data_IF_038618101156
#
_entry.id   IF_038618101156
#
_cell.length_a   1.000
_cell.length_b   1.000
_cell.length_c   1.000
_cell.angle_alpha   90.00
_cell.angle_beta   90.00
_cell.angle_gamma   90.00
#
_symmetry.space_group_name_H-M   'P 1'
#
loop_
_entity.id
_entity.type
_entity.pdbx_description
1 polymer ?
#
# COMPACT_ATOMS: atom_id res chain seq x y z
N UNK A 1 1.80 3.47 -21.46
CA UNK A 1 1.66 4.31 -20.40
C UNK A 1 2.40 5.42 -20.71
N UNK A 2 3.49 5.90 -21.15
CA UNK A 2 4.54 6.82 -21.61
C UNK A 2 3.68 8.08 -22.40
N UNK A 3 3.06 7.06 -23.64
CA UNK A 3 2.28 7.76 -24.69
C UNK A 3 0.64 8.21 -24.41
N UNK A 4 0.16 7.48 -23.04
CA UNK A 4 -0.90 8.33 -22.71
C UNK A 4 -0.49 9.39 -21.91
N UNK A 5 0.63 9.29 -20.94
CA UNK A 5 0.83 10.32 -20.46
C UNK A 5 1.03 11.51 -21.54
N UNK A 6 2.35 11.52 -22.25
CA UNK A 6 2.39 12.11 -23.40
C UNK A 6 1.37 12.89 -24.21
N UNK A 7 -0.19 12.05 -24.29
CA UNK A 7 -1.30 12.27 -24.58
C UNK A 7 -2.37 13.11 -24.11
N UNK A 8 -1.86 13.23 -22.70
CA UNK A 8 -2.81 13.98 -21.90
C UNK A 8 -4.16 13.81 -21.28
N UNK A 9 -3.97 12.33 -21.27
CA UNK A 9 -4.76 11.43 -20.55
C UNK A 9 -5.32 11.58 -19.09
N UNK A 10 -5.94 11.60 -18.53
CA UNK A 10 -5.79 11.48 -17.12
C UNK A 10 -5.42 10.25 -16.15
N UNK A 11 -4.38 10.78 -15.76
CA UNK A 11 -3.59 9.89 -15.51
C UNK A 11 -3.58 9.72 -13.66
N UNK A 12 -4.13 8.60 -12.89
CA UNK A 12 -4.21 8.89 -11.22
C UNK A 12 -2.83 8.64 -10.67
N UNK A 13 -2.80 8.90 -9.44
CA UNK A 13 -1.53 9.00 -8.53
C UNK A 13 -0.88 7.23 -9.19
N UNK A 14 -1.50 6.52 -8.83
CA UNK A 14 -0.48 4.93 -8.96
C UNK A 14 0.24 4.84 -10.59
N UNK A 15 -0.58 5.16 -11.32
CA UNK A 15 0.13 5.10 -13.02
C UNK A 15 1.12 5.90 -12.67
N UNK A 16 0.88 7.30 -11.92
CA UNK A 16 2.20 8.18 -12.06
C UNK A 16 3.53 7.78 -11.01
N UNK A 17 3.10 6.99 -9.97
CA UNK A 17 3.69 6.60 -8.89
C UNK A 17 4.92 5.38 -9.90
N UNK A 18 4.38 4.47 -10.74
CA UNK A 18 4.92 4.05 -11.24
C UNK A 18 6.03 4.28 -12.54
N UNK A 19 5.44 5.65 -12.82
CA UNK A 19 6.42 6.13 -14.06
C UNK A 19 7.38 6.93 -13.02
N UNK A 20 7.12 7.25 -11.93
CA UNK A 20 7.99 8.31 -11.30
C UNK A 20 9.42 6.87 -10.65
N UNK A 21 8.80 5.67 -10.27
CA UNK A 21 9.80 5.15 -9.70
C UNK A 21 11.06 4.49 -10.91
N UNK A 22 9.83 4.06 -12.35
CA UNK A 22 10.97 3.97 -13.33
C UNK A 22 11.35 4.81 -14.01
N UNK A 23 11.30 6.37 -13.72
CA UNK A 23 12.11 7.18 -14.07
C UNK A 23 13.53 6.97 -13.01
N UNK A 24 13.43 6.86 -11.78
CA UNK A 24 14.58 6.32 -10.78
C UNK A 24 15.55 5.76 -11.14
N UNK A 25 15.08 4.39 -11.98
CA UNK A 25 15.74 3.67 -11.98
C UNK A 25 16.54 3.67 -12.86
N UNK A 26 15.90 4.56 -14.40
CA UNK A 26 16.35 4.42 -15.84
C UNK A 26 17.02 5.53 -16.00
N UNK A 27 16.72 6.48 -15.69
CA UNK A 27 17.14 8.31 -15.58
C UNK A 27 17.15 8.20 -16.84
N UNK A 28 16.06 8.64 -17.70
CA UNK A 28 15.50 8.71 -19.18
C UNK A 28 15.12 10.30 -19.08
N UNK A 29 15.69 11.11 -19.88
CA UNK A 29 15.24 12.61 -20.56
C UNK A 29 14.07 12.39 -20.59
N UNK A 30 13.39 11.18 -21.64
CA UNK A 30 12.06 11.45 -21.80
C UNK A 30 10.98 10.87 -20.92
N UNK A 31 10.99 10.68 -19.65
CA UNK A 31 10.23 10.12 -18.84
C UNK A 31 10.35 10.92 -17.84
N UNK A 32 11.34 12.00 -17.44
CA UNK A 32 11.18 13.34 -17.26
C UNK A 32 10.04 13.89 -17.81
N UNK A 33 10.33 14.27 -18.78
CA UNK A 33 9.81 14.85 -19.87
C UNK A 33 8.03 15.20 -19.99
N UNK A 34 7.83 13.71 -19.61
CA UNK A 34 6.54 13.07 -19.59
C UNK A 34 6.28 13.50 -18.23
N UNK A 35 6.94 13.44 -17.17
CA UNK A 35 6.28 13.24 -15.78
C UNK A 35 6.35 15.25 -14.98
N UNK A 36 7.41 15.46 -15.82
CA UNK A 36 6.87 17.06 -15.26
C UNK A 36 5.30 17.85 -15.35
N UNK A 37 4.90 17.47 -16.66
CA UNK A 37 3.88 18.17 -17.17
C UNK A 37 2.53 17.22 -16.02
N UNK A 38 2.58 16.07 -15.77
CA UNK A 38 1.96 14.94 -15.56
C UNK A 38 2.03 15.47 -13.55
N UNK A 39 2.93 15.65 -13.66
CA UNK A 39 2.64 15.72 -11.98
C UNK A 39 2.01 17.37 -11.71
N UNK A 40 2.49 18.20 -12.51
CA UNK A 40 2.07 19.25 -12.55
C UNK A 40 0.19 19.67 -12.53
N UNK A 41 -0.38 18.30 -13.21
CA UNK A 41 -1.61 18.00 -13.54
C UNK A 41 -2.21 17.36 -12.34
N UNK A 42 -1.23 16.78 -11.82
CA UNK A 42 -1.44 15.65 -10.89
C UNK A 42 -2.04 16.50 -9.54
N UNK A 43 -1.10 17.67 -9.61
CA UNK A 43 -1.33 18.69 -8.24
C UNK A 43 -2.87 19.20 -8.50
N UNK A 44 -3.18 19.47 -9.03
CA UNK A 44 -4.80 19.99 -9.80
C UNK A 44 -5.71 18.98 -9.47
N UNK A 45 -5.31 17.55 -10.05
CA UNK A 45 -6.05 16.62 -10.16
C UNK A 45 -6.81 15.98 -8.49
N UNK A 46 -5.71 16.22 -7.69
CA UNK A 46 -6.27 15.89 -6.30
C UNK A 46 -6.90 16.55 -5.67
N UNK A 47 -7.09 17.66 -6.09
CA UNK A 47 -8.10 18.63 -5.55
C UNK A 47 -9.55 17.65 -5.69
N UNK A 48 -9.94 16.78 -6.76
CA UNK A 48 -11.09 16.00 -7.08
C UNK A 48 -11.19 14.83 -6.39
N UNK A 49 -10.38 14.36 -5.36
CA UNK A 49 -9.97 13.08 -4.83
C UNK A 49 -10.93 13.28 -3.78
N UNK A 50 -12.00 12.39 -3.63
CA UNK A 50 -13.59 12.11 -3.02
C UNK A 50 -13.55 10.90 -2.10
N UNK A 51 -12.37 10.18 -2.37
CA UNK A 51 -12.40 9.65 -1.25
C UNK A 51 -11.03 9.33 -0.30
N UNK A 52 -11.26 8.61 0.76
CA UNK A 52 -9.52 8.25 1.69
C UNK A 52 -8.63 7.49 1.06
N UNK A 53 -8.81 6.55 0.11
CA UNK A 53 -8.16 5.74 -0.62
C UNK A 53 -7.47 6.90 -1.80
N UNK A 54 -8.13 7.77 -2.48
CA UNK A 54 -7.57 8.56 -3.42
C UNK A 54 -6.64 9.78 -3.09
N UNK A 55 -6.82 9.92 -1.62
CA UNK A 55 -6.30 10.95 -0.77
C UNK A 55 -4.45 10.36 -0.42
N UNK A 56 -5.15 9.22 -0.21
CA UNK A 56 -4.06 8.38 0.55
C UNK A 56 -2.87 8.07 -0.40
N UNK A 57 -2.90 7.32 -1.88
CA UNK A 57 -2.35 7.62 -3.36
C UNK A 57 -1.87 8.81 -3.33
N UNK A 58 -2.49 9.89 -3.57
CA UNK A 58 -1.92 10.78 -4.08
C UNK A 58 -0.99 11.61 -2.84
N UNK A 59 -1.15 11.63 -1.72
CA UNK A 59 0.21 11.78 -0.45
C UNK A 59 1.25 10.89 -0.88
N UNK A 60 1.24 9.54 -0.65
CA UNK A 60 2.16 8.56 -1.49
C UNK A 60 3.00 9.06 -2.40
N UNK A 61 2.26 9.46 -3.63
CA UNK A 61 2.81 10.43 -4.72
C UNK A 61 4.01 10.98 -4.38
N UNK A 62 3.27 11.75 -3.75
CA UNK A 62 3.80 13.61 -3.77
C UNK A 62 5.09 13.24 -2.63
N UNK A 63 4.75 12.57 -1.96
CA UNK A 63 6.03 12.16 -0.86
C UNK A 63 7.05 11.45 -1.40
N UNK A 64 7.20 10.56 -2.25
CA UNK A 64 8.15 9.96 -3.30
C UNK A 64 8.39 11.25 -4.03
N UNK A 65 7.77 11.83 -4.60
CA UNK A 65 8.04 12.96 -5.70
C UNK A 65 9.70 14.04 -5.16
N UNK A 66 8.55 14.46 -3.39
CA UNK A 66 9.69 15.19 -2.91
C UNK A 66 10.99 14.89 -2.80
N UNK A 67 11.01 13.51 -2.40
CA UNK A 67 12.55 13.08 -2.10
C UNK A 67 13.60 13.11 -3.49
N UNK A 68 13.07 13.55 -4.81
CA UNK A 68 13.89 13.68 -6.00
C UNK A 68 13.42 15.29 -6.63
N UNK A 69 12.74 15.81 -5.99
CA UNK A 69 12.58 17.39 -6.60
C UNK A 69 12.36 18.21 -5.44
N UNK A 70 12.65 19.55 -5.56
CA UNK A 70 13.03 20.85 -4.86
C UNK A 70 11.59 21.39 -5.03
N UNK A 71 10.52 21.27 -6.03
CA UNK A 71 9.60 21.77 -6.24
C UNK A 71 8.50 21.46 -5.06
N UNK A 72 8.35 23.04 -4.28
CA UNK A 72 7.17 23.79 -3.44
C UNK A 72 6.09 23.23 -3.69
N UNK A 73 5.65 23.17 -4.64
CA UNK A 73 3.77 22.90 -4.56
C UNK A 73 3.91 21.31 -4.25
N UNK A 74 5.07 20.43 -4.37
CA UNK A 74 4.75 18.93 -3.64
C UNK A 74 4.55 19.09 -2.47
N UNK A 75 5.37 20.35 -1.67
CA UNK A 75 5.35 20.27 -0.16
C UNK A 75 4.09 20.90 0.18
N UNK A 76 3.47 21.50 -0.15
CA UNK A 76 2.42 22.10 -0.07
C UNK A 76 1.44 21.12 -0.08
N UNK A 77 1.45 20.67 -1.30
CA UNK A 77 0.22 19.59 -1.49
C UNK A 77 0.28 18.58 -0.40
N UNK A 78 1.48 18.27 0.04
CA UNK A 78 1.65 17.39 1.16
C UNK A 78 1.32 17.72 2.63
N UNK A 79 1.03 19.33 2.71
CA UNK A 79 0.29 20.10 3.65
C UNK A 79 -0.47 20.09 3.81
N UNK A 80 -1.53 20.37 2.55
CA UNK A 80 -3.00 20.50 2.73
C UNK A 80 -3.47 18.76 2.70
N UNK A 81 -2.42 17.96 2.21
CA UNK A 81 -3.58 16.32 2.07
C UNK A 81 -3.29 15.90 3.40
N UNK A 82 -2.32 15.80 4.45
CA UNK A 82 -1.83 15.36 5.95
C UNK A 82 -3.11 16.09 6.34
N UNK A 83 -3.38 17.25 6.63
CA UNK A 83 -4.97 17.63 7.68
C UNK A 83 -5.84 16.84 7.35
N UNK A 84 -6.61 16.34 6.04
CA UNK A 84 -7.62 15.96 5.17
C UNK A 84 -7.07 14.37 5.72
N UNK A 85 -6.36 13.90 5.53
CA UNK A 85 -6.35 12.11 6.13
C UNK A 85 -6.55 12.27 7.46
N UNK A 86 -5.42 13.02 8.34
CA UNK A 86 -5.78 12.79 9.96
C UNK A 86 -7.15 12.78 10.26
N UNK A 87 -7.88 14.31 9.49
CA UNK A 87 -9.61 13.72 9.94
C UNK A 87 -10.30 12.08 9.49
N UNK A 88 -10.03 11.37 8.60
CA UNK A 88 -10.40 10.63 8.28
C UNK A 88 -10.32 9.12 9.65
N UNK A 89 -9.09 9.70 10.13
CA UNK A 89 -8.57 8.62 11.39
C UNK A 89 -10.17 8.66 12.49
N UNK A 90 -10.83 9.76 12.65
CA UNK A 90 -12.05 9.49 13.27
C UNK A 90 -13.24 9.49 12.25
N UNK A 91 -13.12 9.64 11.30
CA UNK A 91 -14.21 9.62 10.58
C UNK A 91 -14.61 8.51 9.51
N UNK A 92 -13.25 7.48 8.89
CA UNK A 92 -13.06 6.40 8.17
C UNK A 92 -13.73 5.48 9.16
N UNK A 93 -14.69 4.34 8.47
CA UNK A 93 -14.81 3.16 9.30
C UNK A 93 -14.64 2.10 8.83
N UNK A 94 -14.27 2.15 7.34
CA UNK A 94 -13.15 0.73 6.85
C UNK A 94 -12.10 0.76 7.32
N UNK A 95 -11.45 -0.20 7.59
CA UNK A 95 -10.75 -0.64 8.11
C UNK A 95 -9.56 -0.46 6.83
N UNK A 96 -9.90 -1.24 6.64
CA UNK A 96 -8.63 -1.10 5.12
C UNK A 96 -8.35 0.62 4.85
N UNK A 97 -9.12 1.15 4.13
CA UNK A 97 -8.69 2.93 4.05
C UNK A 97 -8.71 3.61 5.12
N UNK A 98 -8.44 3.55 6.40
CA UNK A 98 -8.34 4.10 7.53
C UNK A 98 -6.98 3.64 7.59
N UNK A 99 -6.42 2.05 7.47
CA UNK A 99 -4.92 1.73 7.30
C UNK A 99 -3.77 2.19 6.46
N UNK A 100 -4.93 2.18 5.16
CA UNK A 100 -4.05 3.42 4.24
C UNK A 100 -4.00 4.89 4.30
N UNK A 101 -4.86 5.72 5.19
CA UNK A 101 -4.56 7.06 5.30
C UNK A 101 -3.50 7.24 6.44
N UNK A 102 -3.68 6.27 7.34
CA UNK A 102 -2.36 5.98 8.47
C UNK A 102 -0.96 5.89 8.07
N UNK A 103 -1.20 4.50 6.98
CA UNK A 103 0.13 4.75 6.01
C UNK A 103 0.79 5.40 5.56
N UNK A 104 -0.06 5.79 4.58
CA UNK A 104 -0.06 7.19 4.43
C UNK A 104 0.44 8.26 4.93
N UNK A 105 0.26 8.68 6.03
CA UNK A 105 0.89 9.85 6.70
C UNK A 105 1.92 9.24 7.81
N UNK A 106 2.27 7.83 7.84
CA UNK A 106 3.41 7.26 8.61
C UNK A 106 4.70 7.49 7.70
N UNK A 107 4.66 7.42 5.98
CA UNK A 107 5.62 7.32 5.29
C UNK A 107 5.88 8.85 4.81
N UNK A 108 5.33 9.94 4.99
CA UNK A 108 5.69 11.20 4.88
C UNK A 108 6.82 11.68 6.25
N UNK A 109 6.47 11.03 7.09
CA UNK A 109 7.60 11.36 8.66
C UNK A 109 8.77 11.24 7.68
N UNK A 110 9.03 10.69 7.04
CA UNK A 110 10.39 10.41 6.10
C UNK A 110 10.69 11.55 5.62
N UNK A 111 10.07 12.40 5.14
CA UNK A 111 10.87 13.14 4.02
C UNK A 111 10.18 14.44 4.93
N UNK A 112 9.27 14.93 5.29
CA UNK A 112 8.17 16.38 6.32
C UNK A 112 7.84 15.28 7.12
N UNK A 113 8.25 16.27 8.66
CA UNK A 113 7.34 15.96 10.12
C UNK A 113 6.88 16.67 10.19
N UNK A 114 5.80 17.11 10.08
CA UNK A 114 4.74 18.02 10.69
C UNK A 114 4.66 18.11 12.59
N UNK A 115 4.82 18.53 13.24
CA UNK A 115 5.35 18.76 14.71
C UNK A 115 4.05 17.34 15.42
N UNK A 116 4.23 16.61 16.08
CA UNK A 116 3.24 15.31 16.22
C UNK A 116 2.60 14.34 15.64
N UNK A 117 3.28 14.35 14.28
CA UNK A 117 2.65 13.66 13.21
C UNK A 117 2.77 11.87 13.91
N UNK A 118 3.86 11.31 13.62
CA UNK A 118 4.39 10.56 14.20
C UNK A 118 3.88 9.69 15.53
N UNK A 119 3.53 10.51 16.77
CA UNK A 119 2.51 9.68 17.81
C UNK A 119 1.71 9.93 17.37
N UNK A 120 0.79 11.14 16.99
CA UNK A 120 -0.43 11.00 16.43
C UNK A 120 -1.04 9.49 15.76
N UNK A 121 0.01 9.28 14.70
CA UNK A 121 -0.27 8.19 13.31
C UNK A 121 0.08 6.83 14.20
N UNK A 122 0.52 6.67 15.23
CA UNK A 122 1.14 5.50 15.78
C UNK A 122 0.03 5.48 16.68
N UNK A 123 -0.71 6.28 17.71
CA UNK A 123 -2.07 6.49 18.33
C UNK A 123 -2.98 6.33 17.66
N UNK A 124 -3.62 6.33 16.21
CA UNK A 124 -4.38 6.35 15.22
C UNK A 124 -4.49 4.69 14.72
N UNK A 125 -3.19 4.22 14.97
CA UNK A 125 -2.83 2.83 14.18
C UNK A 125 -2.98 1.78 15.51
N UNK A 126 -2.77 2.11 16.36
CA UNK A 126 -2.97 1.34 17.80
C UNK A 126 -4.35 1.31 18.14
N UNK A 127 -4.93 1.88 17.57
CA UNK A 127 -6.20 2.03 18.66
C UNK A 127 -7.34 1.84 16.97
N UNK A 128 -7.22 1.25 15.91
CA UNK A 128 -7.74 0.69 14.96
C UNK A 128 -7.59 -0.47 15.31
N UNK A 129 -5.86 -1.08 15.42
CA UNK A 129 -5.93 -2.82 16.02
C UNK A 129 -6.91 -2.68 16.99
N UNK A 130 -6.80 -2.38 18.02
CA UNK A 130 -7.39 -2.33 19.61
C UNK A 130 -9.06 -2.65 18.99
N UNK A 131 -9.66 -1.97 17.89
CA UNK A 131 -11.26 -1.62 17.49
C UNK A 131 -11.24 -3.16 17.03
N UNK A 132 -10.49 -3.08 15.74
CA UNK A 132 -11.01 -3.96 14.86
C UNK A 132 -10.20 -5.70 14.89
N UNK A 133 -9.26 -5.85 15.47
CA UNK A 133 -8.47 -6.73 15.66
C UNK A 133 -9.14 -7.78 16.67
N UNK A 134 -9.34 -9.25 16.38
CA UNK A 134 -9.30 -10.38 17.46
C UNK A 134 -7.97 -11.23 17.25
N UNK A 135 -7.73 -11.86 18.05
CA UNK A 135 -6.43 -12.80 18.00
C UNK A 135 -7.08 -14.30 17.20
N UNK A 136 -6.15 -14.60 16.17
CA UNK A 136 -6.98 -15.68 15.42
C UNK A 136 -7.97 -15.92 14.50
N UNK A 137 -9.23 -14.45 14.60
CA UNK A 137 -10.01 -14.47 13.81
C UNK A 137 -9.77 -13.48 13.03
N UNK A 138 -8.62 -12.36 13.09
CA UNK A 138 -8.33 -11.50 11.86
C UNK A 138 -9.15 -9.93 12.04
N UNK A 139 -9.10 -9.04 11.13
CA UNK A 139 -10.15 -8.02 11.39
C UNK A 139 -10.98 -7.93 10.54
N UNK A 140 -12.11 -7.31 11.30
CA UNK A 140 -13.50 -7.04 10.60
C UNK A 140 -13.41 -5.88 9.82
N UNK A 141 -14.10 -5.82 9.07
CA UNK A 141 -14.38 -4.97 7.64
C UNK A 141 -14.52 -3.79 7.85
N UNK A 142 -15.54 -3.49 9.14
CA UNK A 142 -16.51 -2.15 8.91
C UNK A 142 -16.29 -2.14 11.26
N UNK A 143 -15.68 -0.84 10.94
CA UNK A 143 -15.92 -0.91 13.07
C UNK A 143 -16.68 -0.28 13.10
N UNK A 144 -18.06 -0.17 12.80
CA UNK A 144 -19.14 0.28 13.26
C UNK A 144 -20.32 -1.11 13.38
N UNK A 145 -19.65 -2.22 12.84
CA UNK A 145 -20.04 -3.68 12.61
C UNK A 145 -19.00 -4.17 13.50
N UNK A 146 -18.95 -4.33 14.50
CA UNK A 146 -17.65 -4.89 15.85
C UNK A 146 -17.89 -6.68 15.34
N UNK A 147 -19.15 -7.59 15.44
CA UNK A 147 -19.58 -8.32 14.88
C UNK A 147 -20.07 -8.72 13.79
N UNK A 148 -19.58 -8.43 12.86
CA UNK A 148 -19.88 -8.15 11.69
C UNK A 148 -18.58 -9.56 10.63
N UNK A 149 -18.76 -9.38 9.86
CA UNK A 149 -17.73 -10.31 8.48
C UNK A 149 -16.08 -10.09 8.68
N UNK A 150 -15.61 -10.75 9.23
CA UNK A 150 -13.65 -10.78 9.27
C UNK A 150 -13.16 -11.62 7.59
N UNK A 151 -11.88 -11.05 7.67
CA UNK A 151 -11.34 -11.70 6.60
C UNK A 151 -11.28 -11.30 5.11
N UNK A 152 -11.60 -9.85 4.98
CA UNK A 152 -11.37 -9.37 3.95
C UNK A 152 -9.93 -9.09 3.52
N UNK A 153 -8.86 -9.14 2.72
CA UNK A 153 -8.10 -9.19 1.79
C UNK A 153 -7.56 -7.40 2.09
N UNK A 154 -8.14 -6.55 1.53
CA UNK A 154 -7.83 -5.26 1.77
C UNK A 154 -7.50 -4.79 3.12
N UNK A 155 -8.41 -4.97 4.06
CA UNK A 155 -7.97 -4.78 5.32
C UNK A 155 -7.04 -5.33 6.25
N UNK A 156 -6.70 -6.62 5.59
CA UNK A 156 -5.44 -7.51 6.12
C UNK A 156 -4.41 -6.86 5.87
N UNK A 157 -3.92 -6.58 3.85
CA UNK A 157 -2.97 -6.31 3.89
C UNK A 157 -2.78 -4.82 3.54
N UNK A 158 -3.95 -3.51 3.73
CA UNK A 158 -3.71 -2.25 4.17
C UNK A 158 -3.16 -2.23 5.99
N UNK A 159 -3.42 -3.10 6.77
CA UNK A 159 -3.37 -3.24 8.17
C UNK A 159 -1.62 -3.23 7.96
N UNK A 160 -1.47 -4.50 7.31
CA UNK A 160 -0.34 -5.15 7.54
C UNK A 160 0.80 -3.87 6.80
N UNK A 161 0.46 -3.54 5.90
CA UNK A 161 1.37 -2.38 5.40
C UNK A 161 1.38 -1.22 6.08
N UNK A 162 0.47 -0.98 6.95
CA UNK A 162 0.71 0.35 7.81
C UNK A 162 1.25 0.11 9.18
N UNK A 163 1.17 -1.49 9.63
CA UNK A 163 1.98 -1.79 10.40
C UNK A 163 3.49 -1.92 10.61
N UNK A 164 3.97 -2.28 9.00
CA UNK A 164 5.31 -2.47 8.72
C UNK A 164 5.95 -1.14 8.51
N UNK A 165 4.79 0.00 8.21
CA UNK A 165 5.29 1.21 7.87
C UNK A 165 5.80 2.00 9.87
N UNK A 166 5.28 1.22 10.97
CA UNK A 166 5.07 1.83 11.86
C UNK A 166 6.31 1.09 12.40
N UNK A 167 6.41 -0.45 12.34
CA UNK A 167 7.85 -0.89 12.17
C UNK A 167 9.05 -0.51 11.95
N UNK A 168 9.10 0.40 10.80
CA UNK A 168 10.61 0.93 10.52
C UNK A 168 10.70 2.28 10.97
N UNK A 169 9.71 3.28 11.88
CA UNK A 169 9.83 3.77 12.30
C UNK A 169 9.99 3.90 13.67
N UNK A 170 9.90 2.92 13.96
CA UNK A 170 9.62 2.97 15.82
C UNK A 170 10.31 1.37 16.26
N UNK A 171 11.22 0.46 15.57
CA UNK A 171 11.64 -0.70 15.78
C UNK A 171 10.86 -1.57 16.71
N UNK A 172 9.33 -0.99 17.04
CA UNK A 172 8.53 -2.53 18.31
C UNK A 172 8.42 -3.29 17.59
N UNK A 173 8.92 -4.47 17.84
CA UNK A 173 8.66 -5.65 17.39
C UNK A 173 7.38 -6.04 17.48
N UNK A 174 6.25 -5.75 18.37
CA UNK A 174 5.08 -5.88 18.16
C UNK A 174 4.34 -5.71 16.91
N UNK A 175 4.58 -4.69 16.41
CA UNK A 175 4.48 -4.29 14.55
C UNK A 175 4.25 -4.94 13.58
N UNK A 176 5.94 -5.50 13.62
CA UNK A 176 6.26 -6.44 12.34
C UNK A 176 5.42 -8.15 12.73
N UNK A 177 5.24 -8.19 14.04
CA UNK A 177 4.86 -9.83 14.18
C UNK A 177 3.30 -10.34 13.97
N UNK A 178 2.61 -8.46 14.10
CA UNK A 178 1.23 -8.79 13.79
C UNK A 178 0.85 -8.35 12.35
N UNK A 179 1.86 -7.53 11.79
CA UNK A 179 1.85 -7.69 10.26
C UNK A 179 1.83 -9.24 9.62
N UNK A 180 2.88 -9.85 10.35
CA UNK A 180 3.07 -11.44 9.70
C UNK A 180 2.01 -12.15 9.84
N UNK A 181 0.90 -12.25 11.06
CA UNK A 181 -0.09 -13.06 11.23
C UNK A 181 -1.28 -12.41 10.53
N UNK A 182 -1.67 -11.42 10.33
CA UNK A 182 -2.53 -10.45 9.34
C UNK A 182 -2.25 -11.31 8.06
N UNK A 183 -0.72 -11.22 7.08
CA UNK A 183 -0.87 -12.08 6.23
C UNK A 183 -0.78 -13.64 6.13
N UNK A 184 -0.21 -14.35 7.39
CA UNK A 184 -0.92 -15.69 7.45
C UNK A 184 -2.18 -16.08 7.54
N UNK A 185 -3.01 -15.03 8.19
CA UNK A 185 -4.22 -15.52 8.38
C UNK A 185 -4.68 -15.66 6.95
N UNK A 186 -4.40 -14.84 5.73
CA UNK A 186 -4.91 -14.30 4.27
C UNK A 186 -4.28 -14.98 4.01
N UNK A 187 -3.02 -15.76 4.29
CA UNK A 187 -2.65 -16.66 3.38
C UNK A 187 -3.40 -18.52 3.65
N UNK A 188 -4.30 -18.27 4.72
CA UNK A 188 -5.11 -19.35 5.42
C UNK A 188 -6.20 -19.58 4.84
N UNK A 189 -7.12 -18.27 5.07
CA UNK A 189 -8.18 -18.25 4.34
C UNK A 189 -8.35 -17.80 3.19
N UNK A 190 -7.77 -17.41 2.43
CA UNK A 190 -8.15 -16.48 0.84
C UNK A 190 -7.26 -16.63 -0.22
N UNK A 191 -6.23 -17.70 0.01
CA UNK A 191 -5.26 -18.36 -0.77
C UNK A 191 -5.91 -19.07 -1.77
N UNK A 192 -6.22 -19.14 -3.04
CA UNK A 192 -6.48 -19.75 -4.13
C UNK A 192 -5.55 -20.72 -5.28
N UNK A 193 -5.38 -21.96 -4.64
CA UNK A 193 -3.91 -22.48 -5.15
C UNK A 193 -4.01 -22.95 -6.53
N UNK A 194 -5.36 -23.23 -6.94
CA UNK A 194 -5.68 -23.16 -8.63
C UNK A 194 -5.02 -22.24 -9.69
N UNK A 195 -5.39 -20.99 -8.65
CA UNK A 195 -4.95 -19.39 -9.52
C UNK A 195 -3.98 -18.80 -9.12
N UNK A 196 -3.24 -19.29 -7.87
CA UNK A 196 -2.04 -18.90 -6.99
C UNK A 196 -2.52 -17.26 -6.94
N UNK A 197 -3.59 -17.03 -6.16
CA UNK A 197 -3.76 -15.18 -6.18
C UNK A 197 -4.63 -15.64 -4.90
N UNK A 198 -4.67 -14.05 -4.32
CA UNK A 198 -5.74 -14.36 -3.17
C UNK A 198 -7.01 -13.80 -3.46
N UNK A 199 -8.09 -14.26 -3.02
CA UNK A 199 -9.61 -13.72 -3.22
C UNK A 199 -9.42 -12.76 -2.24
N UNK A 200 -10.72 -11.86 -2.72
CA UNK A 200 -11.00 -10.88 -2.19
C UNK A 200 -11.81 -10.58 -0.47
N UNK A 201 -12.59 -11.95 0.03
CA UNK A 201 -13.42 -12.47 0.94
C UNK A 201 -13.40 -13.81 1.12
N UNK A 202 -13.56 -14.08 2.56
CA UNK A 202 -13.71 -15.69 3.13
C UNK A 202 -15.34 -15.99 2.38
N UNK A 203 -16.43 -15.05 2.53
CA UNK A 203 -17.91 -14.91 2.30
C UNK A 203 -18.18 -14.96 0.81
N UNK A 204 -17.09 -14.64 -0.19
CA UNK A 204 -17.00 -14.25 -1.48
C UNK A 204 -17.92 -15.39 -1.96
N UNK A 205 -19.30 -15.80 -2.42
CA UNK A 205 -19.86 -16.63 -3.14
C UNK A 205 -19.64 -16.91 -4.60
N UNK A 206 -18.93 -15.68 -5.08
CA UNK A 206 -18.20 -15.60 -6.45
C UNK A 206 -16.71 -15.39 -6.62
N UNK A 207 -15.92 -16.19 -7.31
CA UNK A 207 -14.77 -15.98 -7.62
C UNK A 207 -13.83 -14.57 -7.77
N UNK A 208 -14.40 -13.66 -7.00
CA UNK A 208 -14.01 -12.16 -6.75
C UNK A 208 -12.39 -12.19 -6.66
N UNK A 209 -11.58 -12.14 -7.86
CA UNK A 209 -10.22 -12.33 -7.37
C UNK A 209 -9.75 -10.80 -7.96
N UNK A 210 -9.65 -10.04 -6.69
CA UNK A 210 -9.78 -8.62 -7.60
C UNK A 210 -7.36 -8.52 -7.43
N UNK A 211 -7.52 -8.00 -9.50
CA UNK A 211 -6.02 -7.88 -9.84
C UNK A 211 -5.51 -6.57 -8.71
N UNK A 212 -5.65 -5.49 -8.58
CA UNK A 212 -4.79 -4.36 -8.09
C UNK A 212 -4.77 -4.93 -6.69
N UNK A 213 -5.70 -5.47 -5.94
CA UNK A 213 -5.15 -5.98 -4.11
C UNK A 213 -4.59 -7.58 -3.90
N UNK A 214 -4.42 -7.45 -5.49
CA UNK A 214 -3.40 -9.13 -5.52
C UNK A 214 -1.51 -8.28 -5.64
N UNK A 215 -2.12 -7.02 -6.60
CA UNK A 215 -0.89 -6.78 -6.76
C UNK A 215 -0.40 -5.48 -5.57
N UNK A 216 -1.09 -5.37 -4.99
CA UNK A 216 -1.08 -4.31 -3.29
C UNK A 216 -0.48 -5.57 -2.72
N UNK A 217 -1.03 -6.77 -2.48
CA UNK A 217 -0.76 -8.10 -1.44
C UNK A 217 0.93 -8.17 -2.02
N UNK A 218 0.94 -8.46 -3.17
CA UNK A 218 2.81 -8.28 -3.60
C UNK A 218 3.74 -7.43 -2.87
N UNK A 219 3.08 -6.33 -3.11
CA UNK A 219 4.28 -5.34 -2.18
C UNK A 219 4.53 -5.61 -0.32
N UNK A 220 3.05 -5.93 -0.20
CA UNK A 220 3.07 -6.17 1.40
C UNK A 220 4.41 -7.73 1.61
N UNK A 221 4.00 -8.59 0.72
CA UNK A 221 4.97 -9.78 0.80
C UNK A 221 6.33 -9.28 0.58
N UNK A 222 6.63 -8.87 -0.30
CA UNK A 222 7.66 -7.91 -0.18
C UNK A 222 8.19 -7.69 0.85
N UNK A 223 7.80 -6.89 1.26
CA UNK A 223 8.33 -5.91 2.49
C UNK A 223 8.17 -7.29 3.94
N UNK A 224 7.80 -7.87 3.98
CA UNK A 224 7.93 -9.04 5.09
C UNK A 224 8.89 -9.98 4.53
N UNK A 225 9.31 -10.28 3.37
CA UNK A 225 10.63 -10.84 2.58
C UNK A 225 11.85 -10.38 3.11
N UNK A 226 11.65 -9.11 3.06
CA UNK A 226 12.80 -8.21 3.10
C UNK A 226 12.68 -8.30 4.85
N UNK A 227 11.85 -7.84 5.40
CA UNK A 227 11.89 -8.24 6.68
C UNK A 227 12.45 -9.54 7.62
N UNK A 228 12.24 -10.73 6.37
CA UNK A 228 12.72 -11.88 7.32
C UNK A 228 14.18 -12.52 6.73
N UNK A 229 14.35 -11.39 5.76
CA UNK A 229 16.17 -11.40 5.45
C UNK A 229 16.80 -10.57 6.72
N UNK A 230 16.60 -10.03 7.59
CA UNK A 230 16.81 -9.21 8.47
C UNK A 230 17.17 -9.81 9.59
N UNK A 231 18.85 -10.30 10.08
CA UNK A 231 18.86 -11.21 11.03
C UNK A 231 18.54 -10.71 12.12
N UNK A 232 18.38 -9.20 12.41
CA UNK A 232 18.02 -8.61 14.14
C UNK A 232 16.92 -9.02 14.28
N UNK A 233 15.92 -8.77 13.03
CA UNK A 233 14.28 -9.16 13.14
C UNK A 233 14.39 -10.51 13.08
N UNK A 234 14.78 -11.69 12.29
CA UNK A 234 14.94 -12.69 12.93
C UNK A 234 15.59 -13.27 14.11
N UNK A 235 16.40 -12.87 14.92
CA UNK A 235 16.59 -13.25 15.87
C UNK A 235 15.44 -13.04 17.55
N UNK A 236 14.60 -12.18 17.14
CA UNK A 236 14.20 -11.86 18.42
C UNK A 236 12.35 -11.79 17.47
N UNK A 237 12.12 -12.01 16.41
CA UNK A 237 10.71 -12.62 16.25
C UNK A 237 10.40 -13.73 15.87
N UNK A 238 9.19 -14.43 15.87
CA UNK A 238 8.85 -15.74 15.69
C UNK A 238 8.29 -15.59 14.68
N UNK A 239 9.07 -16.11 13.94
CA UNK A 239 8.66 -16.40 11.74
C UNK A 239 7.70 -17.43 11.87
N UNK A 240 6.91 -17.50 10.91
CA UNK A 240 6.26 -18.91 10.83
C UNK A 240 7.57 -19.49 9.87
N UNK A 241 7.67 -20.53 10.33
CA UNK A 241 8.54 -21.52 9.48
C UNK A 241 8.66 -22.01 7.78
N UNK A 242 7.20 -21.80 7.23
CA UNK A 242 6.72 -22.16 6.19
C UNK A 242 6.14 -20.91 5.49
N UNK A 243 7.01 -19.87 5.76
CA UNK A 243 6.39 -18.60 5.45
C UNK A 243 7.47 -18.12 4.87
N UNK A 244 6.96 -18.00 3.20
CA UNK A 244 8.22 -17.76 2.23
C UNK A 244 7.18 -17.09 1.29
N UNK A 245 7.10 -15.38 1.89
CA UNK A 245 6.23 -14.48 1.07
C UNK A 245 6.87 -14.36 -0.06
N UNK A 246 8.34 -14.45 -0.19
CA UNK A 246 8.81 -14.27 -1.65
C UNK A 246 8.70 -14.93 -2.97
N UNK A 247 7.91 -16.20 -2.66
CA UNK A 247 7.65 -17.25 -3.17
C UNK A 247 6.08 -16.68 -3.28
N UNK A 248 5.38 -16.62 -2.95
CA UNK A 248 3.90 -16.08 -2.98
C UNK A 248 3.89 -14.77 -3.93
N UNK A 249 4.66 -13.86 -3.18
CA UNK A 249 4.99 -12.99 -4.28
C UNK A 249 4.96 -12.94 -5.37
N UNK A 250 6.21 -13.97 -5.97
CA UNK A 250 6.44 -14.77 -7.28
C UNK A 250 5.52 -15.07 -7.60
N UNK A 251 4.40 -16.23 -7.55
CA UNK A 251 3.33 -16.96 -7.62
C UNK A 251 2.41 -15.72 -8.49
N UNK A 252 1.91 -15.09 -7.76
CA UNK A 252 1.18 -13.89 -7.77
C UNK A 252 1.50 -13.04 -8.85
N UNK A 253 2.41 -12.90 -9.03
CA UNK A 253 3.22 -12.06 -10.07
C UNK A 253 2.60 -12.88 -11.43
N UNK A 254 3.49 -13.93 -11.60
CA UNK A 254 3.51 -15.29 -12.50
C UNK A 254 1.98 -15.45 -12.80
N UNK A 255 1.25 -15.42 -11.89
CA UNK A 255 0.02 -15.94 -12.71
C UNK A 255 -1.23 -14.24 -13.23
N UNK A 256 -0.71 -13.19 -12.59
CA UNK A 256 -1.18 -11.67 -13.12
C UNK A 256 -0.34 -11.37 -14.57
N UNK A 257 0.85 -11.92 -14.95
CA UNK A 257 1.60 -11.30 -16.03
C UNK A 257 0.75 -11.48 -17.32
N UNK A 258 -0.22 -12.19 -17.72
CA UNK A 258 -0.24 -12.33 -19.18
C UNK A 258 -1.65 -11.40 -19.07
N UNK A 259 -2.56 -11.86 -18.17
CA UNK A 259 -3.73 -10.32 -18.04
C UNK A 259 -3.12 -8.91 -17.54
N UNK A 260 -2.26 -8.73 -17.32
CA UNK A 260 -1.41 -6.95 -16.95
C UNK A 260 -1.78 -6.11 -18.35
N UNK A 261 -1.18 -6.54 -19.19
CA UNK A 261 -0.91 -5.83 -20.58
C UNK A 261 -2.39 -5.49 -21.20
N UNK A 262 -3.65 -6.67 -20.82
CA UNK A 262 -4.70 -6.57 -21.62
C UNK A 262 -5.95 -5.35 -20.53
N UNK A 263 -5.28 -4.92 -19.80
CA UNK A 263 -6.32 -4.49 -18.81
C UNK A 263 -5.75 -2.89 -18.85
N UNK A 264 -6.87 -2.24 -18.10
CA UNK A 264 -6.65 -0.91 -17.71
C UNK A 264 -5.47 0.04 -17.29
N UNK A 265 -5.17 1.28 -17.60
CA UNK A 265 -4.10 2.06 -16.77
C UNK A 265 -3.40 2.13 -15.57
N UNK A 266 -4.71 1.84 -14.57
CA UNK A 266 -4.17 1.79 -13.31
C UNK A 266 -3.98 0.67 -13.08
N UNK A 267 -4.69 -0.51 -13.38
CA UNK A 267 -4.36 -2.02 -13.32
C UNK A 267 -2.91 -2.50 -13.87
N UNK A 268 -2.38 -2.12 -15.38
CA UNK A 268 -0.72 -1.97 -15.40
C UNK A 268 0.17 -1.16 -14.76
N UNK A 269 -0.48 -0.10 -14.45
CA UNK A 269 0.68 0.42 -13.50
C UNK A 269 0.41 -0.17 -11.88
N UNK A 270 -0.20 -1.01 -10.79
CA UNK A 270 -0.24 -1.55 -10.13
C UNK A 270 0.38 -2.52 -10.78
N UNK A 271 0.56 -3.68 -11.25
CA UNK A 271 1.18 -4.63 -11.66
C UNK A 271 3.07 -4.02 -11.69
N UNK A 272 3.06 -2.93 -12.41
CA UNK A 272 3.94 -2.57 -12.82
C UNK A 272 5.12 -2.23 -11.64
N UNK A 273 4.27 -1.43 -10.59
CA UNK A 273 4.61 -1.83 -9.20
C UNK A 273 4.99 -2.54 -8.09
N UNK A 274 4.49 -3.60 -7.85
CA UNK A 274 4.13 -4.85 -7.30
C UNK A 274 5.60 -5.87 -8.41
N UNK A 275 5.39 -5.57 -9.43
CA UNK A 275 6.65 -6.39 -10.32
C UNK A 275 8.02 -5.74 -9.75
N UNK A 276 8.37 -4.00 -9.61
CA UNK A 276 9.44 -3.47 -9.74
C UNK A 276 9.76 -3.65 -7.96
N UNK A 277 8.77 -3.70 -7.19
CA UNK A 277 9.19 -4.12 -5.35
C UNK A 277 9.41 -5.35 -5.28
N UNK A 278 9.32 -6.93 -6.20
CA UNK A 278 10.16 -8.12 -6.19
C UNK A 278 11.36 -7.88 -6.91
N UNK A 279 11.35 -7.51 -7.85
CA UNK A 279 12.60 -7.36 -8.13
C UNK A 279 13.90 -6.47 -7.42
N UNK A 280 13.30 -5.85 -6.86
CA UNK A 280 14.70 -5.26 -5.82
C UNK A 280 15.07 -6.27 -4.40
N UNK A 281 14.09 -7.01 -4.41
CA UNK A 281 14.40 -8.00 -3.42
C UNK A 281 15.48 -9.28 -3.87
N UNK A 282 15.88 -9.39 -5.02
CA UNK A 282 16.68 -10.33 -5.88
C UNK A 282 18.56 -9.46 -5.59
#
# INVERSE_FOLDING_TARGET
>A
MVEAVARDDAVDATALMFLLRRYRQTDTDTLRAALEPALARGLEARRAATTCRERAAWLRLFTEAATISADERLREAIADLVPALRHEWTACRIVGDLALAIEACLNVISVFDPRDLAPKAIDALEHLIAAAYRPGEGLVHDLDSPNGARGHLADHMCTAGALLSAYVLTWRLPYGMLAEELVQFARRALWDDEQAAFRESSDAVTDSRPFALNCDAVRVLCRLAALHHDDDYRHVAVVAADANYKADAERILMAHASGAHGRGLADAAAYGLALADYTNLQ
#
